data_IF_382893000955
#
_entry.id   IF_382893000955
#
_cell.length_a   1.000
_cell.length_b   1.000
_cell.length_c   1.000
_cell.angle_alpha   90.00
_cell.angle_beta   90.00
_cell.angle_gamma   90.00
#
_symmetry.space_group_name_H-M   'P 1'
#
loop_
_entity.id
_entity.type
_entity.pdbx_description
1 polymer ?
#
# COMPACT_ATOMS: atom_id res chain seq x y z
N UNK A 1 -65.39 -4.71 38.73
CA UNK A 1 -64.01 -4.81 37.85
C UNK A 1 -63.20 -3.61 37.94
N UNK A 2 -62.75 -4.08 39.60
CA UNK A 2 -61.82 -3.06 40.40
C UNK A 2 -60.36 -3.57 40.03
N UNK A 3 -59.91 -4.74 39.62
CA UNK A 3 -58.82 -4.92 39.46
C UNK A 3 -58.14 -4.92 38.46
N UNK A 4 -58.23 -4.43 36.90
CA UNK A 4 -58.01 -3.82 35.82
C UNK A 4 -58.01 -2.57 36.11
N UNK A 5 -58.55 -1.38 36.15
CA UNK A 5 -58.13 -0.49 36.85
C UNK A 5 -56.47 -0.03 37.39
N UNK A 6 -56.95 -0.72 38.97
CA UNK A 6 -55.10 -0.43 39.71
C UNK A 6 -54.38 -1.10 38.09
N UNK A 7 -54.25 -1.84 37.14
CA UNK A 7 -53.08 -2.55 36.55
C UNK A 7 -52.90 -1.45 35.40
N UNK A 8 -53.83 -1.18 34.86
CA UNK A 8 -53.71 0.24 34.12
C UNK A 8 -52.76 1.75 34.66
N UNK A 9 -53.16 1.97 36.05
CA UNK A 9 -52.83 3.23 36.43
C UNK A 9 -51.35 3.25 37.09
N UNK A 10 -50.99 1.79 37.09
CA UNK A 10 -49.17 1.53 37.73
C UNK A 10 -48.93 1.12 36.63
N UNK A 11 -48.79 0.95 35.51
CA UNK A 11 -48.51 0.69 34.32
C UNK A 11 -47.64 2.15 33.49
N UNK A 12 -47.47 3.44 33.43
CA UNK A 12 -47.10 3.90 32.74
C UNK A 12 -45.81 4.21 33.88
N UNK A 13 -45.94 3.84 35.23
CA UNK A 13 -44.81 4.37 36.30
C UNK A 13 -43.93 3.23 36.01
N UNK A 14 -43.90 1.95 36.30
CA UNK A 14 -42.98 1.18 36.35
C UNK A 14 -42.06 0.13 35.21
N UNK A 15 -42.67 0.50 33.57
CA UNK A 15 -42.12 0.45 32.66
C UNK A 15 -41.77 1.62 31.61
N UNK A 16 -42.58 2.49 31.53
CA UNK A 16 -42.53 3.72 30.71
C UNK A 16 -41.24 4.03 30.76
N UNK A 17 -41.41 4.78 32.57
CA UNK A 17 -40.20 5.24 33.01
C UNK A 17 -38.74 5.35 32.41
N UNK A 18 -38.24 3.76 33.49
CA UNK A 18 -37.22 3.34 33.16
C UNK A 18 -36.54 3.13 31.32
N UNK A 19 -37.80 2.47 30.75
CA UNK A 19 -37.93 2.89 29.23
C UNK A 19 -36.93 4.39 28.66
N UNK A 20 -38.30 5.31 29.48
CA UNK A 20 -38.13 6.33 28.98
C UNK A 20 -36.80 7.29 28.98
N UNK A 21 -35.93 6.52 30.63
CA UNK A 21 -34.47 7.31 31.21
C UNK A 21 -33.34 6.61 30.36
N UNK A 22 -33.66 5.32 29.83
CA UNK A 22 -32.63 4.68 29.23
C UNK A 22 -32.61 5.00 27.69
N UNK A 23 -34.09 5.18 26.99
CA UNK A 23 -33.66 6.01 25.64
C UNK A 23 -33.16 7.55 25.82
N UNK A 24 -33.89 8.48 26.75
CA UNK A 24 -33.38 9.57 26.89
C UNK A 24 -31.13 9.60 27.44
N UNK A 25 -31.11 8.69 28.77
CA UNK A 25 -29.99 8.64 28.58
C UNK A 25 -28.85 8.03 27.40
N UNK A 26 -29.43 7.28 26.36
CA UNK A 26 -28.65 7.00 24.97
C UNK A 26 -28.63 8.13 24.07
N UNK A 27 -29.83 8.65 24.37
CA UNK A 27 -29.89 10.06 23.29
C UNK A 27 -28.98 10.97 23.72
N UNK A 28 -28.65 10.97 25.19
CA UNK A 28 -27.70 12.09 25.49
C UNK A 28 -26.46 11.54 25.39
N UNK A 29 -25.73 10.10 25.50
CA UNK A 29 -24.61 9.77 25.02
C UNK A 29 -24.21 10.19 23.99
N UNK A 30 -25.66 9.78 23.25
CA UNK A 30 -25.13 9.83 21.53
C UNK A 30 -24.66 11.58 21.39
N UNK A 31 -25.51 12.16 21.46
CA UNK A 31 -25.62 13.84 21.46
C UNK A 31 -24.20 14.02 21.92
N UNK A 32 -23.84 13.19 23.03
CA UNK A 32 -22.13 14.04 23.47
C UNK A 32 -21.29 13.22 22.76
N UNK A 33 -21.13 12.08 22.22
CA UNK A 33 -20.41 11.36 21.63
C UNK A 33 -20.06 11.72 20.02
N UNK A 34 -21.33 12.89 19.51
CA UNK A 34 -21.18 13.14 18.48
C UNK A 34 -20.66 14.65 18.51
N UNK A 35 -21.20 15.58 19.73
CA UNK A 35 -20.56 16.63 19.94
C UNK A 35 -19.00 16.39 20.44
N UNK A 36 -18.74 15.67 20.91
CA UNK A 36 -17.44 15.47 21.18
C UNK A 36 -16.49 14.94 20.49
N UNK A 37 -17.10 14.22 19.28
CA UNK A 37 -16.14 13.68 17.62
C UNK A 37 -15.02 14.50 17.13
N UNK A 38 -15.27 15.91 17.73
CA UNK A 38 -14.12 16.92 16.39
C UNK A 38 -13.06 16.98 17.78
N UNK A 39 -13.47 16.86 18.79
CA UNK A 39 -12.05 16.75 19.92
C UNK A 39 -11.37 15.85 20.13
N UNK A 40 -12.29 14.27 19.98
CA UNK A 40 -11.86 13.07 20.33
C UNK A 40 -11.04 13.05 18.88
N UNK A 41 -11.32 13.58 17.78
CA UNK A 41 -10.63 13.45 16.61
C UNK A 41 -9.20 14.29 16.58
N UNK A 42 -9.58 15.49 17.38
CA UNK A 42 -8.26 16.65 17.52
C UNK A 42 -7.63 15.72 18.24
N UNK A 43 -7.91 14.87 19.50
CA UNK A 43 -6.96 14.46 20.49
C UNK A 43 -6.49 13.59 19.94
N UNK A 44 -6.77 12.40 19.60
CA UNK A 44 -6.83 11.16 19.50
C UNK A 44 -6.23 10.28 18.29
N UNK A 45 -6.58 11.32 16.89
CA UNK A 45 -5.84 10.94 15.63
C UNK A 45 -5.14 12.71 15.40
N UNK A 46 -3.53 11.77 15.89
CA UNK A 46 -2.46 12.59 15.24
C UNK A 46 -2.51 12.81 13.83
N UNK A 47 -1.71 13.21 13.64
CA UNK A 47 -1.92 13.74 11.41
C UNK A 47 -1.77 12.73 11.18
N UNK A 48 -2.96 12.61 10.40
CA UNK A 48 -3.06 11.46 9.62
C UNK A 48 -1.73 11.50 8.31
N UNK A 49 -1.25 10.98 8.71
CA UNK A 49 0.33 10.96 7.99
C UNK A 49 -0.22 10.92 6.60
N UNK A 50 0.01 11.23 5.58
CA UNK A 50 -0.84 10.97 4.33
C UNK A 50 -0.04 10.26 3.58
N UNK A 51 -0.51 8.58 3.36
CA UNK A 51 -0.18 7.44 3.18
C UNK A 51 0.72 7.47 1.44
N UNK A 52 2.35 7.51 1.66
CA UNK A 52 3.16 7.61 0.43
C UNK A 52 2.01 6.82 -0.85
N UNK A 53 2.37 7.73 -1.67
CA UNK A 53 1.18 8.02 -3.00
C UNK A 53 1.69 6.42 -3.96
N UNK A 54 2.66 6.27 -4.00
CA UNK A 54 3.24 4.44 -4.93
C UNK A 54 3.05 3.36 -4.15
N UNK A 55 2.54 2.63 -4.80
CA UNK A 55 2.32 1.17 -4.30
C UNK A 55 3.21 0.16 -5.34
N UNK A 56 4.09 -0.74 -4.75
CA UNK A 56 4.77 -1.86 -5.67
C UNK A 56 4.24 -3.33 -5.54
N UNK A 57 4.12 -3.76 -6.11
CA UNK A 57 4.09 -5.15 -6.62
C UNK A 57 4.90 -6.08 -7.38
N UNK A 58 4.95 -7.33 -7.57
CA UNK A 58 5.73 -7.97 -8.68
C UNK A 58 5.41 -9.34 -8.85
N UNK A 59 4.91 -10.12 -10.05
CA UNK A 59 4.38 -10.76 -10.38
C UNK A 59 5.77 -11.91 -10.92
N UNK A 60 6.19 -13.17 -10.92
CA UNK A 60 6.81 -13.71 -11.35
C UNK A 60 6.18 -14.69 -12.42
N UNK A 61 6.59 -14.95 -13.54
CA UNK A 61 6.33 -16.01 -14.49
C UNK A 61 7.48 -16.55 -15.46
N UNK A 62 7.44 -17.73 -16.07
CA UNK A 62 8.17 -18.94 -16.54
C UNK A 62 8.10 -17.97 -17.90
N UNK A 63 8.99 -17.35 -18.63
CA UNK A 63 9.89 -17.31 -19.99
C UNK A 63 9.95 -18.83 -20.70
N UNK A 64 10.30 -18.66 -21.82
CA UNK A 64 10.45 -19.45 -22.95
C UNK A 64 11.69 -20.60 -22.41
N UNK A 65 11.12 -21.77 -22.33
CA UNK A 65 12.03 -23.26 -21.79
C UNK A 65 12.32 -23.37 -20.31
N UNK A 66 11.20 -23.15 -19.31
CA UNK A 66 11.89 -22.86 -18.23
C UNK A 66 13.07 -22.85 -17.51
N UNK A 67 14.49 -21.89 -18.25
CA UNK A 67 15.57 -21.70 -17.90
C UNK A 67 15.60 -20.03 -18.04
N UNK A 68 14.32 -19.48 -17.71
CA UNK A 68 14.17 -17.75 -17.73
C UNK A 68 12.96 -17.88 -16.88
N UNK A 69 13.01 -17.11 -16.10
CA UNK A 69 12.01 -16.13 -14.86
C UNK A 69 12.20 -14.59 -15.36
N UNK A 70 10.53 -14.52 -15.76
CA UNK A 70 10.06 -13.03 -16.03
C UNK A 70 9.52 -12.44 -14.71
N UNK A 71 9.47 -11.35 -14.10
CA UNK A 71 9.18 -10.55 -12.99
C UNK A 71 8.69 -9.11 -13.62
N UNK A 72 7.62 -8.88 -13.80
CA UNK A 72 6.84 -8.17 -13.72
C UNK A 72 6.61 -7.25 -12.44
N UNK A 73 7.53 -6.04 -12.37
CA UNK A 73 7.11 -5.49 -11.27
C UNK A 73 6.70 -3.89 -11.65
N UNK A 74 5.22 -3.74 -10.98
CA UNK A 74 4.55 -2.30 -11.26
C UNK A 74 4.64 -1.69 -10.01
N UNK A 75 4.87 -0.61 -10.51
CA UNK A 75 4.42 0.51 -9.87
C UNK A 75 2.91 1.52 -10.20
N UNK A 76 2.29 1.95 -8.95
CA UNK A 76 1.12 1.98 -9.04
C UNK A 76 1.20 3.33 -8.14
N UNK A 77 0.48 4.46 -8.81
CA UNK A 77 -0.27 5.56 -8.10
C UNK A 77 -1.72 5.30 -7.83
N UNK A 78 -1.67 5.60 -6.84
CA UNK A 78 -3.06 5.59 -5.79
C UNK A 78 -3.69 6.83 -5.91
N UNK A 79 -3.55 7.93 -6.19
CA UNK A 79 -3.61 8.92 -5.72
C UNK A 79 -4.54 9.43 -7.19
N UNK A 80 -5.30 10.12 -7.21
CA UNK A 80 -5.88 10.89 -8.36
C UNK A 80 -5.26 11.92 -8.66
N UNK A 81 -3.99 12.57 -8.44
CA UNK A 81 -2.95 13.58 -9.02
C UNK A 81 -1.89 12.80 -9.67
N UNK A 82 -1.40 13.31 -10.59
CA UNK A 82 -0.03 13.71 -11.28
C UNK A 82 0.73 13.24 -10.33
N UNK A 83 1.98 12.42 -10.19
CA UNK A 83 3.04 12.71 -9.41
C UNK A 83 4.41 12.73 -9.78
N UNK A 84 5.34 13.90 -9.80
CA UNK A 84 6.60 14.17 -10.26
C UNK A 84 7.73 13.34 -9.15
N UNK A 85 8.78 13.55 -9.36
CA UNK A 85 10.16 12.88 -8.62
C UNK A 85 9.96 14.16 -7.31
N UNK A 86 9.93 15.27 -7.20
CA UNK A 86 10.25 16.36 -6.51
C UNK A 86 9.10 16.36 -5.47
N UNK A 87 7.33 15.83 -6.00
CA UNK A 87 6.66 15.65 -5.20
C UNK A 87 6.83 14.54 -4.11
N UNK A 88 7.28 13.18 -4.93
CA UNK A 88 7.24 12.06 -4.01
C UNK A 88 8.53 12.17 -3.08
N UNK A 89 9.56 13.03 -3.34
CA UNK A 89 10.66 13.50 -2.13
C UNK A 89 10.45 14.10 -1.29
N UNK A 90 9.17 15.74 -1.70
CA UNK A 90 8.53 16.24 -0.68
C UNK A 90 7.21 15.09 0.36
N UNK A 91 7.03 14.39 -0.44
CA UNK A 91 6.03 13.47 0.41
C UNK A 91 6.95 12.40 1.47
N UNK A 92 7.98 11.75 1.12
CA UNK A 92 8.69 11.59 1.86
C UNK A 92 8.82 12.16 3.37
N UNK A 93 9.71 13.03 3.00
CA UNK A 93 10.27 14.29 4.13
C UNK A 93 9.09 14.06 5.02
N UNK A 94 7.80 14.54 4.14
CA UNK A 94 6.87 14.78 5.23
C UNK A 94 6.05 13.91 6.20
N UNK A 95 6.36 12.30 5.31
CA UNK A 95 6.66 11.38 6.36
C UNK A 95 7.07 11.17 7.45
N UNK A 96 8.26 11.39 7.22
CA UNK A 96 9.27 10.92 8.20
C UNK A 96 10.56 12.19 8.43
N UNK A 97 9.91 13.68 9.27
CA UNK A 97 10.57 14.92 9.16
C UNK A 97 11.96 14.40 10.28
N UNK A 98 12.12 13.48 11.10
CA UNK A 98 13.42 13.16 12.34
C UNK A 98 13.39 12.24 12.17
N UNK A 99 13.68 11.20 10.94
CA UNK A 99 14.36 9.84 11.44
C UNK A 99 15.99 9.84 10.85
N UNK A 100 16.88 9.61 11.58
CA UNK A 100 18.28 9.13 11.53
C UNK A 100 18.35 8.83 9.44
N UNK A 101 17.41 8.28 9.16
CA UNK A 101 17.77 7.24 7.84
C UNK A 101 16.64 7.92 7.19
N UNK A 102 17.13 8.23 5.63
CA UNK A 102 16.96 9.64 4.64
C UNK A 102 15.93 8.45 3.90
N UNK A 103 14.15 8.80 3.56
CA UNK A 103 13.96 8.06 2.77
C UNK A 103 14.04 8.33 1.54
N UNK A 104 14.28 7.42 0.39
CA UNK A 104 14.50 7.79 -1.15
C UNK A 104 12.95 7.14 -1.80
N UNK A 105 12.45 7.96 -2.68
CA UNK A 105 11.69 7.74 -3.60
C UNK A 105 11.95 6.65 -5.20
N UNK A 106 13.42 6.15 -4.86
CA UNK A 106 14.15 5.57 -5.12
C UNK A 106 13.92 4.29 -5.12
N UNK A 107 13.17 3.12 -6.17
CA UNK A 107 13.14 1.55 -5.81
C UNK A 107 14.85 0.78 -5.77
N UNK A 108 15.55 0.64 -5.12
CA UNK A 108 16.49 0.03 -4.89
C UNK A 108 16.19 -1.80 -4.45
N UNK A 109 16.54 -2.49 -6.42
CA UNK A 109 16.16 -3.93 -5.90
C UNK A 109 17.69 -4.53 -5.98
N UNK A 110 17.81 -5.34 -4.31
CA UNK A 110 19.20 -6.26 -5.03
C UNK A 110 18.78 -7.33 -5.45
N UNK A 111 20.05 -8.16 -6.33
CA UNK A 111 19.79 -9.09 -6.86
C UNK A 111 20.76 -10.26 -6.37
N UNK A 112 19.85 -11.03 -6.40
CA UNK A 112 20.85 -12.35 -5.72
C UNK A 112 21.61 -12.87 -7.11
N UNK A 113 22.70 -13.49 -6.60
CA UNK A 113 23.71 -13.55 -7.92
C UNK A 113 23.35 -14.98 -8.71
N UNK A 114 22.38 -15.43 -8.79
CA UNK A 114 21.74 -16.21 -9.32
C UNK A 114 21.55 -16.23 -10.71
N UNK A 115 22.08 -16.43 -12.06
CA UNK A 115 22.07 -16.19 -13.14
C UNK A 115 22.42 -14.62 -13.72
N UNK A 116 21.94 -14.37 -14.76
CA UNK A 116 21.88 -13.19 -15.83
C UNK A 116 20.84 -12.33 -15.36
N UNK A 117 20.61 -11.49 -15.35
CA UNK A 117 19.87 -10.56 -15.32
C UNK A 117 19.60 -9.30 -15.77
N UNK A 118 18.68 -9.03 -17.28
CA UNK A 118 18.43 -8.08 -17.92
C UNK A 118 17.01 -7.12 -17.07
N UNK A 119 16.88 -6.11 -17.17
CA UNK A 119 16.05 -5.12 -16.93
C UNK A 119 15.29 -4.57 -18.03
N UNK A 120 14.35 -4.38 -18.05
CA UNK A 120 13.83 -3.74 -19.44
C UNK A 120 12.31 -3.17 -19.23
N UNK A 121 12.77 -1.84 -19.80
CA UNK A 121 11.34 -0.91 -19.81
C UNK A 121 10.49 -1.47 -20.98
N UNK A 122 8.94 -1.60 -20.06
CA UNK A 122 8.62 -1.14 -21.09
C UNK A 122 7.57 -0.95 -21.56
N UNK A 123 8.14 0.10 -22.59
CA UNK A 123 8.03 0.98 -23.17
C UNK A 123 6.48 0.88 -23.83
N UNK A 124 5.76 0.11 -24.09
CA UNK A 124 4.65 0.14 -25.21
C UNK A 124 3.55 0.42 -24.17
N UNK A 125 3.83 -0.19 -22.92
CA UNK A 125 2.63 -0.41 -21.50
C UNK A 125 3.34 0.85 -20.97
N UNK A 126 3.79 1.36 -20.81
CA UNK A 126 4.42 2.51 -19.88
C UNK A 126 3.81 3.70 -21.04
N UNK A 127 3.34 3.49 -22.17
CA UNK A 127 3.21 5.14 -23.19
C UNK A 127 2.17 5.64 -22.73
N UNK A 128 1.93 7.06 -22.28
CA UNK A 128 0.95 7.79 -22.07
C UNK A 128 0.92 7.59 -20.15
N UNK A 129 1.62 7.11 -19.48
CA UNK A 129 1.10 6.61 -18.27
C UNK A 129 2.40 7.49 -17.22
N UNK A 130 3.65 7.86 -17.43
CA UNK A 130 4.56 8.16 -17.22
C UNK A 130 5.78 7.99 -17.32
N UNK A 131 6.90 8.37 -17.17
CA UNK A 131 8.18 7.99 -17.08
C UNK A 131 9.14 7.69 -16.32
N UNK A 132 9.81 6.34 -16.09
CA UNK A 132 10.79 6.11 -15.03
C UNK A 132 11.95 6.23 -16.12
N UNK A 133 13.18 5.87 -15.21
CA UNK A 133 14.73 5.21 -15.56
C UNK A 133 15.22 4.21 -14.70
N UNK A 134 15.61 3.10 -15.13
CA UNK A 134 15.76 2.36 -14.58
C UNK A 134 17.82 1.79 -15.03
N UNK A 135 18.38 2.24 -13.33
CA UNK A 135 20.46 2.12 -13.69
C UNK A 135 20.59 1.23 -13.00
N UNK A 136 21.28 0.34 -13.70
CA UNK A 136 22.48 -0.58 -13.24
C UNK A 136 23.60 0.03 -12.34
N UNK A 137 23.60 -1.10 -11.26
CA UNK A 137 25.02 -0.73 -10.62
C UNK A 137 26.19 -1.20 -11.71
N UNK A 138 27.51 -0.96 -11.79
CA UNK A 138 28.42 -1.73 -12.22
C UNK A 138 28.87 -2.47 -12.07
N UNK A 139 28.75 -3.11 -10.62
CA UNK A 139 28.87 -4.39 -10.26
C UNK A 139 27.09 -5.63 -10.86
N UNK A 140 26.32 -4.71 -11.71
CA UNK A 140 25.13 -5.60 -11.80
C UNK A 140 24.81 -6.54 -10.64
N UNK A 141 24.51 -6.16 -9.31
CA UNK A 141 24.56 -6.76 -8.48
C UNK A 141 23.26 -5.79 -7.94
N UNK A 142 22.85 -4.55 -8.13
CA UNK A 142 21.67 -3.78 -7.81
C UNK A 142 21.02 -3.12 -9.19
N UNK A 143 19.89 -2.89 -8.73
CA UNK A 143 19.13 -1.97 -10.03
C UNK A 143 18.63 -1.08 -8.84
N UNK A 144 18.34 0.18 -9.97
CA UNK A 144 17.42 1.28 -9.25
C UNK A 144 16.80 1.66 -10.12
N UNK A 145 14.81 1.86 -9.17
CA UNK A 145 14.12 2.07 -10.54
C UNK A 145 14.02 3.42 -10.33
N UNK A 146 14.21 4.88 -11.06
CA UNK A 146 13.50 5.77 -10.88
C UNK A 146 12.54 6.59 -11.56
N UNK A 147 11.09 6.81 -10.50
CA UNK A 147 10.04 7.15 -11.27
C UNK A 147 10.11 8.83 -11.34
N UNK A 148 9.91 9.52 -12.80
CA UNK A 148 10.38 10.76 -12.50
C UNK A 148 9.17 11.47 -12.96
N UNK A 149 7.68 10.19 -13.13
CA UNK A 149 6.98 10.94 -13.36
C UNK A 149 5.66 10.01 -13.66
N UNK A 150 4.58 10.03 -13.01
CA UNK A 150 3.46 9.04 -13.08
C UNK A 150 1.70 9.94 -12.79
N UNK A 151 1.12 9.41 -13.84
CA UNK A 151 0.39 10.19 -14.42
C UNK A 151 -1.27 9.11 -13.03
N UNK A 152 -2.44 9.97 -12.68
CA UNK A 152 -3.42 9.75 -11.98
C UNK A 152 -3.59 8.13 -12.18
N UNK A 153 -3.50 7.81 -11.13
CA UNK A 153 -4.36 5.83 -11.27
C UNK A 153 -3.76 5.02 -12.02
N UNK A 154 -2.37 5.39 -12.61
CA UNK A 154 -1.71 5.08 -13.85
C UNK A 154 -1.09 3.43 -13.33
N UNK A 155 -0.64 2.87 -14.04
CA UNK A 155 0.13 2.02 -13.20
C UNK A 155 1.43 2.02 -14.46
N UNK A 156 2.75 1.89 -14.06
CA UNK A 156 4.19 1.71 -14.59
C UNK A 156 4.50 0.23 -14.39
N UNK A 157 5.12 -0.18 -15.33
CA UNK A 157 5.81 -1.67 -15.36
C UNK A 157 7.16 -2.01 -16.04
N UNK A 158 8.24 -2.81 -15.17
CA UNK A 158 9.30 -2.90 -15.24
C UNK A 158 9.73 -4.35 -15.65
N UNK A 159 10.10 -4.66 -16.41
CA UNK A 159 10.37 -6.33 -16.86
C UNK A 159 11.90 -6.61 -16.60
N UNK A 160 11.71 -7.79 -15.50
CA UNK A 160 13.10 -8.44 -14.63
C UNK A 160 13.18 -9.58 -15.21
N UNK A 161 14.21 -9.48 -16.66
CA UNK A 161 14.20 -11.11 -17.01
C UNK A 161 15.60 -12.20 -15.95
N UNK A 162 15.53 -13.16 -15.76
CA UNK A 162 16.55 -13.81 -15.28
C UNK A 162 16.81 -15.04 -16.06
N UNK A 163 18.09 -15.23 -16.79
CA UNK A 163 18.31 -16.46 -17.11
C UNK A 163 19.41 -17.50 -16.63
N UNK A 164 19.35 -18.43 -16.77
CA UNK A 164 20.32 -19.19 -16.30
C UNK A 164 19.74 -19.62 -14.56
N UNK A 165 18.81 -19.65 -14.14
CA UNK A 165 18.50 -20.07 -12.96
C UNK A 165 17.55 -21.19 -13.13
N UNK A 166 17.81 -22.51 -12.48
CA UNK A 166 17.51 -23.73 -12.26
C UNK A 166 15.97 -23.57 -11.60
N UNK A 167 14.98 -23.43 -12.20
CA UNK A 167 13.72 -23.45 -11.56
C UNK A 167 13.36 -24.74 -11.11
N UNK A 168 12.85 -24.52 -9.73
CA UNK A 168 12.53 -26.24 -8.92
C UNK A 168 11.25 -26.71 -9.51
N UNK A 169 10.32 -25.30 -9.45
CA UNK A 169 9.02 -25.63 -9.88
C UNK A 169 8.41 -25.85 -11.27
N UNK A 170 7.81 -26.91 -11.81
CA UNK A 170 7.16 -26.51 -13.02
C UNK A 170 5.77 -25.75 -13.72
N UNK A 171 5.52 -25.27 -12.70
CA UNK A 171 4.24 -24.49 -12.35
C UNK A 171 4.51 -23.28 -11.46
N UNK A 172 5.13 -22.63 -12.02
CA UNK A 172 5.28 -20.84 -11.89
C UNK A 172 3.40 -19.99 -12.05
N UNK A 173 2.61 -20.01 -11.30
CA UNK A 173 1.68 -19.25 -11.58
C UNK A 173 2.16 -17.95 -11.36
N UNK A 174 0.98 -17.25 -11.93
CA UNK A 174 1.20 -15.51 -11.27
C UNK A 174 0.57 -15.30 -10.15
N UNK A 175 1.20 -14.55 -9.09
CA UNK A 175 1.53 -14.80 -7.92
C UNK A 175 1.83 -15.60 -6.83
N UNK A 176 2.84 -16.53 -7.31
CA UNK A 176 3.86 -17.37 -6.22
C UNK A 176 4.72 -16.24 -5.91
N UNK A 177 4.46 -15.19 -5.10
CA UNK A 177 5.33 -14.45 -4.41
C UNK A 177 6.75 -14.58 -3.85
N UNK A 178 6.82 -15.84 -3.60
CA UNK A 178 8.11 -16.70 -2.70
C UNK A 178 9.13 -16.69 -3.49
N UNK A 179 8.81 -17.00 -4.51
CA UNK A 179 9.68 -17.43 -6.05
C UNK A 179 10.46 -15.92 -6.50
N UNK A 180 9.98 -15.00 -6.39
CA UNK A 180 10.34 -13.23 -6.44
C UNK A 180 11.80 -12.94 -5.42
N UNK A 181 11.50 -13.62 -3.78
CA UNK A 181 12.72 -13.24 -3.05
C UNK A 181 13.41 -13.86 -3.33
N UNK A 182 14.03 -14.97 -3.88
CA UNK A 182 14.79 -15.98 -4.62
C UNK A 182 15.68 -15.15 -5.66
N UNK A 183 15.40 -13.94 -6.04
CA UNK A 183 15.86 -13.82 -7.31
C UNK A 183 15.85 -12.11 -6.92
N UNK A 184 15.16 -11.62 -5.85
CA UNK A 184 15.45 -10.11 -5.46
C UNK A 184 15.02 -10.23 -3.98
N UNK A 185 16.51 -10.25 -3.27
CA UNK A 185 17.13 -10.40 -1.81
C UNK A 185 16.10 -9.44 -0.87
N UNK A 186 15.72 -8.13 -1.23
CA UNK A 186 15.13 -7.07 -0.96
C UNK A 186 13.53 -6.44 -1.47
N UNK A 187 12.92 -7.50 -2.02
CA UNK A 187 11.69 -7.21 -3.00
C UNK A 187 10.13 -6.63 -1.39
N UNK A 188 10.24 -7.46 -0.47
CA UNK A 188 9.62 -7.54 0.81
C UNK A 188 9.67 -6.03 1.00
N UNK A 189 10.29 -5.58 1.27
CA UNK A 189 10.29 -4.25 1.41
C UNK A 189 9.54 -3.40 0.86
N UNK A 190 9.40 -3.67 -0.72
CA UNK A 190 7.98 -3.11 -1.26
C UNK A 190 7.11 -3.49 -1.51
N UNK A 191 6.58 -4.08 -1.25
CA UNK A 191 5.07 -4.84 -1.04
C UNK A 191 4.18 -4.25 -0.83
N UNK A 192 4.21 -3.26 0.13
CA UNK A 192 3.32 -2.21 0.78
C UNK A 192 3.76 -0.38 0.35
N UNK A 193 4.90 -0.61 -0.04
CA UNK A 193 5.42 1.42 -0.66
C UNK A 193 6.80 1.54 -1.16
N UNK A 194 6.47 1.97 -2.24
CA UNK A 194 7.21 2.11 -3.33
C UNK A 194 8.34 3.17 -2.91
N UNK A 195 9.07 2.65 -1.90
CA UNK A 195 10.39 3.72 -1.39
C UNK A 195 11.44 2.96 -0.88
N UNK A 196 12.18 3.21 -0.70
CA UNK A 196 13.76 2.91 0.09
C UNK A 196 14.33 3.42 1.21
N UNK A 197 14.95 2.51 2.18
CA UNK A 197 15.77 3.65 3.69
C UNK A 197 17.13 3.57 2.95
N UNK A 198 17.78 4.89 3.26
CA UNK A 198 18.75 5.11 2.72
C UNK A 198 19.95 5.22 3.97
#
# INVERSE_FOLDING_TARGET
MPFLRSLFDKWPQNILRPVAVNVLSAVVLFLLAVSLKPLVFSLFQGPQLPEYPLFCTAEPYLGSGNREMNIDFFIINRTGEPRTREQLIRDLRALNPDADRTLSPDIELELNREGEVQVLQDKDFNSGKGRLRVVRDPEGQKIKIIVDRIEPRAILKVVIRVSGVRFVSRKLNRGVKGEVGRVLRNYEQFQDSCYTEQ
#
